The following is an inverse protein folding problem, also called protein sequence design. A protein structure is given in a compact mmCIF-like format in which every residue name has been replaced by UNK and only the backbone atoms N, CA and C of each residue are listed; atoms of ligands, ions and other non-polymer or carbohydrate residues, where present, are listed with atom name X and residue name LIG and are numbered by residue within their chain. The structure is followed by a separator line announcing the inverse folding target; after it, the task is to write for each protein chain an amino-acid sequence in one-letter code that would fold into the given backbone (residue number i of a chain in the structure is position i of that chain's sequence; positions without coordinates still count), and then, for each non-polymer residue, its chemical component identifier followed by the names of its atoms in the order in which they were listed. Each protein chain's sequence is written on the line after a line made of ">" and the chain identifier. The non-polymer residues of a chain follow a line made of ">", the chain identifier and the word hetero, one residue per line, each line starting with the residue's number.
data_IF_604365871126
#
_entry.id   IF_604365871126
#
_cell.length_a   1.000
_cell.length_b   1.000
_cell.length_c   1.000
_cell.angle_alpha   90.00
_cell.angle_beta   90.00
_cell.angle_gamma   90.00
#
_symmetry.space_group_name_H-M   'P 1'
#
loop_
_entity.id
_entity.type
_entity.pdbx_description
1 polymer ?
#
# COMPACT_ATOMS: atom_id res chain seq x y z
N UNK A 1 -22.54 72.68 41.44
CA UNK A 1 -22.29 72.18 40.10
C UNK A 1 -21.50 71.08 40.06
N UNK A 2 -21.91 69.61 40.38
CA UNK A 2 -20.94 68.64 39.74
C UNK A 2 -21.05 68.26 38.55
N UNK A 3 -19.40 68.42 37.72
CA UNK A 3 -19.31 67.88 36.59
C UNK A 3 -19.31 66.35 36.46
N UNK A 4 -19.91 65.63 35.75
CA UNK A 4 -19.70 64.45 35.53
C UNK A 4 -18.95 64.13 34.47
N UNK A 5 -17.38 63.80 34.41
CA UNK A 5 -16.94 63.29 33.39
C UNK A 5 -17.07 61.71 32.77
N UNK A 6 -17.77 61.70 31.50
CA UNK A 6 -17.73 60.40 30.88
C UNK A 6 -16.24 60.01 30.40
N UNK A 7 -16.14 58.80 30.78
CA UNK A 7 -14.46 58.22 29.98
C UNK A 7 -15.05 57.22 29.22
N UNK A 8 -14.34 57.32 27.95
CA UNK A 8 -14.56 56.74 27.08
C UNK A 8 -13.41 55.59 26.93
N UNK A 9 -13.66 54.10 27.08
CA UNK A 9 -13.27 53.27 26.97
C UNK A 9 -13.32 52.88 24.77
N UNK A 10 -12.10 52.52 24.75
CA UNK A 10 -11.86 52.14 23.10
C UNK A 10 -11.06 51.25 23.59
N UNK A 11 -12.30 50.10 23.16
CA UNK A 11 -11.61 48.86 22.82
C UNK A 11 -10.49 48.12 22.07
N UNK A 12 -9.43 48.47 22.21
CA UNK A 12 -8.60 47.31 20.86
C UNK A 12 -8.80 46.23 20.89
N UNK A 13 -9.55 46.02 19.66
CA UNK A 13 -9.64 44.40 18.98
C UNK A 13 -8.50 44.06 18.25
N UNK A 14 -7.85 43.27 18.61
CA UNK A 14 -6.56 42.55 18.43
C UNK A 14 -6.76 41.27 17.28
N UNK A 15 -6.92 41.76 16.25
CA UNK A 15 -6.84 40.44 15.20
C UNK A 15 -5.44 39.93 15.29
N UNK A 16 -6.15 38.66 15.54
CA UNK A 16 -4.96 37.47 15.57
C UNK A 16 -5.20 36.86 13.86
N UNK A 17 -3.67 37.30 12.84
CA UNK A 17 -3.53 36.84 11.95
C UNK A 17 -2.86 35.48 12.39
N UNK A 18 -3.89 34.24 11.92
CA UNK A 18 -3.30 33.29 12.33
C UNK A 18 -2.11 32.69 10.78
N UNK A 19 -1.22 32.92 11.29
CA UNK A 19 -0.33 32.32 9.52
C UNK A 19 -0.49 30.92 9.59
N UNK A 20 -1.48 30.56 8.66
CA UNK A 20 -1.91 29.42 8.05
C UNK A 20 -0.16 28.53 7.71
N UNK A 21 0.46 27.79 8.49
CA UNK A 21 1.45 27.34 8.20
C UNK A 21 1.09 26.66 7.05
N UNK A 22 1.77 26.98 5.92
CA UNK A 22 1.67 25.87 4.92
C UNK A 22 2.03 24.68 4.89
N UNK A 23 1.41 23.64 4.63
CA UNK A 23 2.00 22.20 4.94
C UNK A 23 3.02 21.87 4.02
N UNK A 24 4.37 21.50 4.79
CA UNK A 24 5.63 21.91 3.46
C UNK A 24 5.43 20.43 2.86
N UNK A 25 5.66 20.96 1.50
CA UNK A 25 5.13 19.97 -0.14
C UNK A 25 6.26 18.94 -0.20
N UNK A 26 5.64 17.87 -0.60
CA UNK A 26 6.45 16.62 -0.84
C UNK A 26 7.08 16.81 -1.86
N UNK A 27 8.22 16.71 -1.96
CA UNK A 27 9.25 16.92 -3.34
C UNK A 27 10.19 15.68 -3.84
N UNK A 28 10.23 15.52 -5.14
CA UNK A 28 11.51 14.33 -5.56
C UNK A 28 13.02 15.01 -4.87
N UNK A 29 13.50 14.23 -4.18
CA UNK A 29 15.12 14.81 -3.87
C UNK A 29 15.97 13.72 -3.96
N UNK A 30 15.62 12.86 -4.77
CA UNK A 30 16.51 12.08 -5.39
C UNK A 30 16.04 10.67 -5.78
N UNK A 31 16.44 9.68 -6.06
CA UNK A 31 16.42 8.13 -6.80
C UNK A 31 17.42 7.42 -6.60
N UNK A 32 16.93 5.85 -6.34
CA UNK A 32 18.05 4.92 -6.10
C UNK A 32 18.42 4.21 -6.97
N UNK A 33 19.21 4.04 -8.05
CA UNK A 33 19.33 2.99 -9.27
C UNK A 33 19.21 1.62 -8.74
N UNK A 34 18.49 0.74 -9.64
CA UNK A 34 17.97 -0.29 -9.76
C UNK A 34 19.22 -1.10 -10.39
N UNK A 35 20.24 -1.76 -9.80
CA UNK A 35 21.47 -2.69 -10.84
C UNK A 35 20.83 -3.98 -11.31
N UNK A 36 21.13 -4.16 -12.74
CA UNK A 36 21.17 -4.94 -13.54
C UNK A 36 20.17 -4.95 -14.83
N UNK A 37 19.77 -5.61 -15.10
CA UNK A 37 18.51 -5.67 -15.95
C UNK A 37 17.34 -4.64 -15.69
N UNK A 38 16.65 -4.14 -16.86
CA UNK A 38 15.96 -2.51 -16.69
C UNK A 38 14.81 -2.99 -16.69
N UNK A 39 14.31 -2.24 -15.23
CA UNK A 39 12.99 -2.55 -14.09
C UNK A 39 11.68 -1.98 -15.16
N UNK A 40 11.37 -3.38 -16.32
CA UNK A 40 10.74 -3.19 -16.99
C UNK A 40 8.91 -3.69 -16.28
N UNK A 41 9.61 -4.35 -15.03
CA UNK A 41 8.31 -5.30 -14.43
C UNK A 41 8.66 -5.45 -12.70
N UNK A 42 7.93 -5.06 -11.96
CA UNK A 42 8.00 -5.09 -10.56
C UNK A 42 6.36 -4.88 -10.39
N UNK A 43 5.93 -5.49 -8.91
CA UNK A 43 4.94 -5.28 -8.21
C UNK A 43 5.01 -4.43 -6.47
N UNK A 44 4.91 -5.31 -6.19
CA UNK A 44 4.91 -4.65 -4.42
C UNK A 44 6.38 -4.28 -4.07
N UNK A 45 6.50 -3.13 -3.06
CA UNK A 45 7.64 -2.50 -2.25
C UNK A 45 6.96 -2.17 -1.40
N UNK A 46 8.24 -2.65 -0.24
CA UNK A 46 8.06 -2.55 1.51
C UNK A 46 9.30 -1.55 2.16
N UNK A 47 8.85 -0.97 3.23
CA UNK A 47 10.08 -0.55 4.18
C UNK A 47 9.21 -0.88 5.81
N UNK A 48 10.85 -1.70 5.70
CA UNK A 48 10.69 -2.55 7.22
C UNK A 48 11.09 -1.31 8.03
N UNK A 49 10.48 -0.79 9.14
CA UNK A 49 10.71 0.56 9.63
C UNK A 49 11.98 0.19 10.70
N UNK A 50 12.55 -0.98 10.97
CA UNK A 50 12.99 -1.39 11.85
C UNK A 50 14.10 -1.61 11.79
N UNK A 51 14.36 -2.52 10.41
CA UNK A 51 16.00 -2.74 9.92
C UNK A 51 16.33 -1.21 9.16
N UNK A 52 14.98 -0.35 8.61
CA UNK A 52 15.76 0.63 7.68
C UNK A 52 15.67 0.25 5.95
N UNK A 53 15.17 -0.51 6.10
CA UNK A 53 15.22 -1.15 4.44
C UNK A 53 14.01 -1.11 3.85
N UNK A 54 13.95 -1.36 2.59
CA UNK A 54 13.20 -0.82 1.56
C UNK A 54 13.32 -2.43 0.67
N UNK A 55 12.41 -2.87 0.42
CA UNK A 55 12.41 -4.13 -0.47
C UNK A 55 11.70 -3.79 -2.02
N UNK A 56 11.86 -4.18 -2.59
CA UNK A 56 11.46 -4.07 -4.09
C UNK A 56 10.92 -5.68 -4.92
N UNK A 57 10.01 -5.92 -4.84
CA UNK A 57 9.61 -7.57 -5.86
C UNK A 57 9.58 -6.97 -7.69
N UNK A 58 10.93 -7.31 -7.58
CA UNK A 58 11.75 -6.89 -9.18
C UNK A 58 11.39 -8.31 -10.22
N UNK A 59 10.55 -8.41 -10.93
CA UNK A 59 10.12 -9.29 -11.52
C UNK A 59 11.35 -9.21 -12.93
N UNK A 60 11.53 -8.06 -13.31
CA UNK A 60 12.77 -7.61 -14.23
C UNK A 60 14.19 -8.89 -13.33
N UNK A 61 14.91 -8.90 -12.43
CA UNK A 61 15.65 -9.24 -12.00
C UNK A 61 15.29 -10.55 -11.61
N UNK A 62 14.47 -11.04 -11.45
CA UNK A 62 13.71 -12.41 -10.82
C UNK A 62 14.33 -12.47 -9.35
N UNK A 63 14.40 -11.60 -8.21
CA UNK A 63 14.49 -11.11 -7.49
C UNK A 63 13.68 -10.10 -6.35
N UNK A 64 13.84 -10.42 -4.86
CA UNK A 64 13.84 -9.00 -4.15
C UNK A 64 14.78 -8.45 -4.12
N UNK A 65 14.77 -7.16 -4.06
CA UNK A 65 15.58 -5.85 -4.46
C UNK A 65 15.62 -5.54 -2.93
N UNK A 66 16.77 -5.01 -2.44
CA UNK A 66 16.87 -4.55 -0.64
C UNK A 66 17.76 -3.24 -0.61
N UNK A 67 17.59 -1.91 -0.52
CA UNK A 67 17.85 -0.90 -0.38
C UNK A 67 17.93 -0.44 1.17
N UNK A 68 18.84 0.15 1.39
CA UNK A 68 19.22 1.34 2.65
C UNK A 68 18.54 2.87 2.58
N UNK A 69 17.30 2.70 3.49
CA UNK A 69 16.62 3.84 3.21
C UNK A 69 17.19 5.34 3.96
N UNK A 70 18.15 5.12 4.53
CA UNK A 70 18.55 6.29 5.32
C UNK A 70 20.06 6.98 3.98
N UNK A 71 20.43 5.99 3.65
CA UNK A 71 21.54 6.31 2.56
C UNK A 71 21.19 6.55 1.53
N UNK A 72 19.60 6.21 0.69
CA UNK A 72 19.20 5.78 -0.55
C UNK A 72 20.11 4.67 -1.04
N UNK A 73 20.85 3.68 -0.65
CA UNK A 73 21.51 3.03 -1.64
C UNK A 73 21.09 1.61 -1.69
N UNK A 74 21.33 0.86 -3.15
CA UNK A 74 21.46 -0.28 -3.20
C UNK A 74 21.87 -1.28 -2.16
N UNK A 75 21.97 -2.65 -1.63
CA UNK A 75 22.55 -2.99 -0.55
C UNK A 75 22.65 -4.53 -1.23
N UNK A 76 21.75 -5.85 -2.04
CA UNK A 76 21.84 -6.25 -2.30
C UNK A 76 20.27 -7.01 -2.87
N UNK A 77 20.27 -8.16 -3.27
CA UNK A 77 19.13 -8.87 -4.02
C UNK A 77 19.30 -10.15 -3.34
N UNK A 78 18.02 -10.65 -3.22
CA UNK A 78 17.78 -12.13 -2.88
C UNK A 78 17.15 -13.00 -4.31
N UNK A 79 18.13 -13.56 -5.13
CA UNK A 79 17.30 -14.41 -6.88
C UNK A 79 16.73 -15.52 -6.05
N UNK A 80 15.99 -16.21 -6.75
CA UNK A 80 15.69 -17.14 -6.69
C UNK A 80 13.96 -17.10 -7.38
N UNK A 81 13.30 -16.03 -7.93
CA UNK A 81 11.61 -15.92 -7.98
C UNK A 81 11.37 -16.20 -10.33
N UNK A 82 10.51 -16.43 -10.14
CA UNK A 82 10.13 -16.59 -11.36
C UNK A 82 10.47 -15.47 -12.28
N UNK A 83 10.24 -14.59 -11.71
CA UNK A 83 10.59 -13.41 -13.15
C UNK A 83 9.54 -13.03 -14.06
N UNK A 84 9.45 -12.47 -15.06
CA UNK A 84 8.47 -11.72 -15.66
C UNK A 84 8.66 -13.16 -16.69
N UNK A 85 6.96 -13.64 -16.74
CA UNK A 85 6.63 -14.80 -17.50
C UNK A 85 5.70 -13.90 -18.66
N UNK A 86 6.19 -14.38 -19.83
CA UNK A 86 5.34 -14.24 -21.46
C UNK A 86 4.16 -15.20 -21.76
N UNK A 87 2.96 -14.51 -21.73
CA UNK A 87 1.81 -15.54 -22.38
C UNK A 87 1.40 -14.38 -23.89
N UNK A 88 1.91 -15.25 -25.04
CA UNK A 88 1.12 -14.58 -26.10
C UNK A 88 1.59 -13.74 -26.50
N UNK A 89 3.28 -12.77 -26.08
CA UNK A 89 3.85 -11.99 -26.53
C UNK A 89 3.92 -11.07 -25.49
N UNK A 90 2.45 -10.80 -24.36
CA UNK A 90 2.37 -10.18 -23.38
C UNK A 90 3.26 -10.15 -21.99
N UNK A 91 3.39 -9.73 -21.00
CA UNK A 91 3.66 -9.95 -19.46
C UNK A 91 2.33 -10.89 -18.95
N UNK A 92 2.56 -12.02 -18.38
CA UNK A 92 1.58 -12.48 -17.43
C UNK A 92 1.42 -12.05 -16.08
N UNK A 93 0.53 -11.32 -16.07
CA UNK A 93 0.42 -10.84 -14.85
C UNK A 93 0.08 -11.71 -13.55
N UNK A 94 -0.44 -13.23 -13.97
CA UNK A 94 -0.96 -14.27 -13.22
C UNK A 94 0.17 -15.24 -12.78
N UNK A 95 1.40 -15.31 -13.49
CA UNK A 95 1.98 -16.06 -13.64
C UNK A 95 3.87 -15.54 -13.49
N UNK A 96 4.26 -14.03 -13.04
CA UNK A 96 5.04 -13.33 -13.25
C UNK A 96 5.36 -13.57 -11.47
N UNK A 97 6.66 -13.27 -10.73
CA UNK A 97 7.08 -13.15 -9.64
C UNK A 97 8.48 -12.74 -9.15
N UNK A 98 8.87 -12.03 -8.25
CA UNK A 98 8.15 -11.85 -7.13
C UNK A 98 6.68 -10.56 -7.80
N UNK A 99 5.52 -10.71 -6.62
CA UNK A 99 4.62 -9.47 -6.89
C UNK A 99 4.59 -9.07 -5.21
N UNK A 100 3.85 -9.79 -4.26
CA UNK A 100 3.94 -9.45 -2.58
C UNK A 100 5.45 -9.28 -1.99
N UNK A 101 5.82 -8.17 -1.19
CA UNK A 101 6.77 -8.43 -0.38
C UNK A 101 6.52 -7.49 0.84
N UNK A 102 6.78 -8.39 2.15
CA UNK A 102 7.31 -7.41 3.42
C UNK A 102 8.20 -7.87 4.14
N UNK A 103 8.63 -7.60 5.30
CA UNK A 103 9.28 -7.90 6.16
C UNK A 103 9.88 -7.02 7.44
N UNK A 104 10.22 -7.48 8.60
CA UNK A 104 10.37 -7.30 9.96
C UNK A 104 11.72 -8.06 10.50
N UNK A 105 12.83 -6.72 10.75
CA UNK A 105 13.87 -7.23 11.20
C UNK A 105 14.88 -7.78 10.24
N UNK A 106 14.84 -9.37 10.68
CA UNK A 106 16.20 -10.33 9.51
C UNK A 106 15.38 -11.24 9.02
N UNK A 107 14.16 -11.00 8.56
CA UNK A 107 13.23 -11.75 8.13
C UNK A 107 12.78 -10.88 6.90
N UNK A 108 12.34 -11.54 5.49
CA UNK A 108 11.40 -10.80 4.29
C UNK A 108 10.44 -12.17 3.84
N UNK A 109 9.87 -11.95 3.63
CA UNK A 109 8.31 -12.90 2.53
C UNK A 109 8.18 -12.06 1.83
N UNK A 110 8.09 -13.15 0.39
CA UNK A 110 8.13 -12.53 -1.08
C UNK A 110 7.52 -13.96 -1.70
N UNK A 111 5.57 -13.31 -2.19
CA UNK A 111 4.77 -13.72 -2.75
C UNK A 111 5.63 -14.44 -4.08
N UNK A 112 5.41 -15.38 -4.95
CA UNK A 112 6.25 -15.64 -6.33
C UNK A 112 5.00 -16.25 -7.23
N UNK A 113 4.95 -15.99 -8.31
CA UNK A 113 4.25 -16.43 -9.73
C UNK A 113 3.82 -17.49 -9.94
N UNK A 114 4.53 -18.92 -9.27
CA UNK A 114 4.21 -20.09 -8.75
C UNK A 114 3.00 -20.57 -7.76
N UNK A 115 2.99 -19.53 -7.35
CA UNK A 115 1.90 -19.44 -6.17
C UNK A 115 2.65 -20.58 -5.04
N UNK A 116 4.03 -19.73 -4.73
CA UNK A 116 4.30 -20.17 -3.20
C UNK A 116 4.92 -18.73 -2.41
N UNK A 117 4.86 -18.71 -1.64
CA UNK A 117 5.56 -17.74 -0.58
C UNK A 117 6.77 -18.37 -0.14
N UNK A 118 7.98 -17.52 0.25
CA UNK A 118 9.31 -17.55 -0.20
C UNK A 118 9.78 -17.02 1.11
N UNK A 119 10.59 -17.70 1.66
CA UNK A 119 11.23 -16.87 3.08
C UNK A 119 12.56 -16.08 3.12
N UNK A 120 12.98 -15.74 3.48
CA UNK A 120 14.05 -14.72 3.28
C UNK A 120 14.87 -14.67 4.40
N UNK A 121 16.12 -14.51 4.71
CA UNK A 121 17.22 -14.22 5.58
C UNK A 121 17.59 -12.95 5.06
N UNK A 122 17.16 -11.90 5.75
CA UNK A 122 18.01 -10.48 5.27
C UNK A 122 19.63 -10.24 5.13
N UNK A 123 19.76 -11.18 6.22
CA UNK A 123 21.27 -11.07 6.53
C UNK A 123 22.39 -11.65 5.45
N UNK A 124 21.68 -12.88 5.18
CA UNK A 124 22.25 -14.08 4.09
C UNK A 124 21.85 -13.41 2.45
N UNK A 125 21.00 -12.66 2.67
CA UNK A 125 20.50 -12.76 1.19
C UNK A 125 20.01 -13.64 0.64
N UNK A 126 19.72 -14.71 1.23
CA UNK A 126 19.24 -15.92 0.75
C UNK A 126 17.65 -16.48 1.14
N UNK A 127 16.43 -17.31 0.16
CA UNK A 127 16.04 -17.66 0.42
C UNK A 127 16.11 -19.19 1.30
N UNK A 128 15.46 -19.22 2.64
CA UNK A 128 15.88 -20.23 3.54
C UNK A 128 14.67 -21.00 3.56
N UNK A 129 13.26 -20.89 3.15
CA UNK A 129 12.21 -21.69 3.15
C UNK A 129 11.25 -21.74 1.43
N UNK A 130 10.53 -22.26 1.01
CA UNK A 130 9.51 -22.32 0.49
C UNK A 130 8.45 -22.56 0.75
N UNK A 131 7.33 -22.36 0.78
CA UNK A 131 6.27 -22.47 0.90
C UNK A 131 4.63 -22.80 0.02
N UNK A 132 4.08 -23.30 -0.35
CA UNK A 132 2.65 -23.80 -1.44
C UNK A 132 1.93 -22.93 -0.74
N UNK A 133 0.70 -22.31 -1.46
CA UNK A 133 -0.25 -21.29 -1.07
C UNK A 133 -1.26 -22.73 -1.34
N UNK A 134 -0.97 -23.42 -2.44
CA UNK A 134 -1.84 -24.71 -3.14
C UNK A 134 -2.58 -23.68 -3.72
N UNK A 135 -2.59 -22.85 -4.34
CA UNK A 135 -2.73 -22.13 -5.37
C UNK A 135 -2.40 -22.56 -6.80
N UNK A 136 -2.67 -21.46 -7.97
CA UNK A 136 -1.89 -22.02 -9.48
C UNK A 136 -1.63 -20.38 -10.18
N UNK A 137 -1.71 -19.41 -9.68
CA UNK A 137 -1.57 -18.06 -9.65
C UNK A 137 -0.76 -17.60 -8.76
N UNK A 138 0.07 -16.70 -8.85
CA UNK A 138 0.89 -15.81 -8.48
C UNK A 138 0.50 -15.80 -6.33
N UNK A 139 1.35 -15.17 -6.03
CA UNK A 139 1.19 -14.76 -4.37
C UNK A 139 1.19 -13.43 -4.22
N UNK A 140 0.27 -12.79 -4.23
CA UNK A 140 0.16 -11.34 -4.37
C UNK A 140 0.68 -10.40 -3.28
N UNK A 141 0.08 -9.96 -2.45
CA UNK A 141 0.11 -8.77 -1.58
C UNK A 141 -0.23 -9.64 0.05
N UNK A 142 0.64 -9.05 0.75
CA UNK A 142 0.84 -9.71 2.18
C UNK A 142 0.65 -8.36 3.56
N UNK A 143 0.53 -8.92 4.67
CA UNK A 143 0.20 -7.99 5.41
C UNK A 143 0.89 -8.91 6.89
N UNK A 144 1.79 -8.32 7.78
CA UNK A 144 2.48 -9.35 9.01
C UNK A 144 1.42 -8.69 10.40
N UNK A 145 1.05 -9.94 10.80
CA UNK A 145 0.27 -9.65 12.74
C UNK A 145 2.03 -9.82 13.59
N UNK A 146 2.98 -9.24 13.52
CA UNK A 146 4.00 -9.27 14.65
C UNK A 146 3.59 -9.72 16.36
N UNK A 147 2.56 -9.69 16.66
CA UNK A 147 2.14 -10.21 17.84
C UNK A 147 1.58 -11.95 17.92
N UNK A 148 1.15 -12.28 16.75
CA UNK A 148 0.71 -13.73 16.73
C UNK A 148 1.65 -14.47 15.88
N UNK A 149 2.71 -13.81 15.13
CA UNK A 149 3.82 -14.04 14.75
C UNK A 149 3.02 -14.54 13.02
N UNK A 150 2.17 -14.21 12.59
CA UNK A 150 1.08 -14.55 11.32
C UNK A 150 1.56 -13.38 10.54
N UNK A 151 1.94 -14.29 9.12
CA UNK A 151 1.70 -13.34 7.35
C UNK A 151 0.74 -14.22 6.73
N UNK A 152 -0.54 -13.39 6.67
CA UNK A 152 -1.34 -13.23 5.77
C UNK A 152 -0.68 -13.19 4.21
N UNK A 153 -1.28 -14.04 3.42
CA UNK A 153 -0.34 -14.17 1.75
C UNK A 153 -1.65 -14.80 1.18
N UNK A 154 -1.81 -13.61 0.47
CA UNK A 154 -3.29 -13.23 -0.93
C UNK A 154 -3.00 -13.98 -2.15
N UNK A 155 -3.51 -14.58 -2.82
CA UNK A 155 -3.26 -15.74 -4.22
C UNK A 155 -5.04 -14.43 -4.80
N UNK A 156 -4.86 -13.72 -5.10
CA UNK A 156 -5.89 -12.48 -5.68
C UNK A 156 -6.24 -13.09 -6.94
N UNK A 157 -5.82 -13.43 -7.91
CA UNK A 157 -6.02 -14.21 -8.89
C UNK A 157 -6.65 -15.67 -9.36
N UNK A 158 -6.67 -16.14 -7.90
CA UNK A 158 -7.64 -17.40 -7.61
C UNK A 158 -9.39 -17.11 -8.17
N UNK A 159 -10.04 -18.06 -8.26
CA UNK A 159 -11.32 -18.30 -8.40
C UNK A 159 -11.98 -19.27 -7.59
N UNK A 160 -12.78 -19.18 -6.39
CA UNK A 160 -12.34 -17.83 -5.81
C UNK A 160 -11.07 -17.45 -5.24
N UNK A 161 -10.79 -15.93 -4.98
CA UNK A 161 -9.64 -15.52 -4.27
C UNK A 161 -9.50 -16.46 -3.17
N UNK A 162 -8.17 -16.82 -2.66
CA UNK A 162 -7.88 -16.81 -1.43
C UNK A 162 -6.55 -16.14 -0.55
N UNK A 163 -6.79 -16.00 0.97
CA UNK A 163 -5.45 -16.01 1.77
C UNK A 163 -5.41 -17.42 2.62
N UNK A 164 -4.04 -17.12 2.84
CA UNK A 164 -3.08 -18.12 3.07
C UNK A 164 -2.81 -17.80 4.33
N UNK A 165 -3.01 -18.34 5.61
CA UNK A 165 -2.30 -17.95 6.97
C UNK A 165 -0.99 -18.79 7.46
N UNK A 166 0.03 -18.27 7.54
CA UNK A 166 1.61 -18.97 8.04
C UNK A 166 1.91 -18.45 9.16
N UNK A 167 2.97 -19.29 9.76
CA UNK A 167 3.69 -19.41 10.52
C UNK A 167 5.05 -18.16 10.24
N UNK A 168 5.74 -17.10 11.41
CA UNK A 168 6.25 -16.56 10.71
C UNK A 168 7.34 -17.36 11.26
N UNK A 169 7.66 -18.06 12.37
CA UNK A 169 8.36 -18.78 13.11
C UNK A 169 8.96 -19.54 12.58
N UNK A 170 10.06 -20.14 12.80
CA UNK A 170 11.06 -21.19 12.29
C UNK A 170 10.21 -22.77 11.40
N UNK A 171 9.54 -23.22 11.74
CA UNK A 171 8.87 -23.95 11.26
C UNK A 171 7.53 -23.80 9.80
N UNK A 172 8.13 -22.38 9.78
CA UNK A 172 7.04 -21.61 8.16
C UNK A 172 5.44 -22.93 8.06
N UNK A 173 4.53 -23.26 9.48
CA UNK A 173 3.70 -23.70 8.81
C UNK A 173 2.67 -23.08 8.07
N UNK A 174 1.42 -23.62 7.72
CA UNK A 174 0.55 -23.48 6.87
C UNK A 174 -0.10 -23.45 8.16
N UNK A 175 -1.24 -22.26 8.78
CA UNK A 175 -2.03 -22.12 9.97
C UNK A 175 -3.19 -22.42 9.57
N UNK A 176 -3.74 -21.69 8.31
CA UNK A 176 -5.64 -22.10 7.61
C UNK A 176 -5.28 -21.15 6.48
N UNK A 177 -6.50 -21.21 6.14
CA UNK A 177 -6.78 -20.92 4.32
C UNK A 177 -8.33 -20.02 4.40
N UNK A 178 -8.07 -18.70 3.51
CA UNK A 178 -9.42 -18.02 3.78
C UNK A 178 -9.81 -18.06 2.85
N UNK A 179 -10.72 -18.18 2.33
CA UNK A 179 -11.24 -18.55 0.79
C UNK A 179 -12.84 -17.10 1.09
N UNK A 180 -12.42 -16.35 0.20
CA UNK A 180 -13.47 -15.13 -0.12
C UNK A 180 -14.43 -15.70 -1.11
N UNK A 181 -15.28 -16.45 -0.74
CA UNK A 181 -16.32 -16.81 -1.70
C UNK A 181 -17.13 -15.78 -2.68
N UNK A 182 -17.68 -14.75 -2.39
CA UNK A 182 -18.13 -13.95 -2.53
C UNK A 182 -17.45 -12.90 -3.24
N UNK A 183 -15.92 -12.75 -3.18
CA UNK A 183 -15.27 -11.88 -4.33
C UNK A 183 -15.27 -12.62 -5.38
N UNK A 184 -15.72 -11.73 -6.42
CA UNK A 184 -15.60 -12.05 -8.14
C UNK A 184 -14.86 -11.09 -9.33
N UNK A 185 -13.60 -10.76 -8.33
CA UNK A 185 -12.78 -9.48 -8.81
C UNK A 185 -11.42 -9.84 -8.03
N UNK A 186 -10.93 -10.73 -7.76
CA UNK A 186 -9.75 -11.02 -7.00
C UNK A 186 -10.38 -10.12 -5.32
N UNK A 187 -8.89 -10.10 -4.87
CA UNK A 187 -8.66 -10.11 -3.20
C UNK A 187 -7.50 -8.98 -3.19
N UNK A 188 -7.40 -7.88 -2.62
CA UNK A 188 -6.38 -7.03 -3.10
C UNK A 188 -5.79 -6.38 -1.46
N UNK A 189 -4.78 -5.47 -1.91
CA UNK A 189 -3.89 -5.62 -0.77
C UNK A 189 -4.48 -5.14 0.73
N UNK A 190 -3.55 -6.08 1.83
CA UNK A 190 -4.18 -6.59 3.11
C UNK A 190 -3.70 -5.46 4.13
N UNK A 191 -4.24 -5.22 5.15
CA UNK A 191 -3.38 -4.54 6.25
C UNK A 191 -3.78 -5.32 7.95
N UNK A 192 -2.74 -5.55 8.51
CA UNK A 192 -3.11 -5.63 10.05
C UNK A 192 -3.33 -4.51 10.66
N UNK A 193 -4.25 -4.87 11.83
CA UNK A 193 -5.09 -3.78 12.23
C UNK A 193 -4.72 -3.93 14.30
N UNK A 194 -3.15 -3.56 14.41
CA UNK A 194 -2.96 -3.82 16.14
C UNK A 194 -3.94 -3.08 16.60
N UNK A 195 -4.83 -2.68 16.70
CA UNK A 195 -5.69 -1.92 17.84
C UNK A 195 -7.20 -3.17 18.05
N UNK A 196 -7.00 -4.03 16.75
CA UNK A 196 -8.00 -5.23 17.37
C UNK A 196 -7.39 -6.87 17.17
N UNK A 197 -6.38 -6.80 16.61
CA UNK A 197 -5.76 -7.93 16.04
C UNK A 197 -6.29 -8.29 14.62
N UNK A 198 -7.01 -7.59 13.83
CA UNK A 198 -7.65 -8.24 12.71
C UNK A 198 -6.61 -7.93 11.29
N UNK A 199 -7.09 -9.13 10.47
CA UNK A 199 -6.76 -8.53 9.05
C UNK A 199 -7.71 -7.93 8.34
N UNK A 200 -7.30 -6.88 7.60
CA UNK A 200 -8.61 -5.88 6.62
C UNK A 200 -7.92 -6.23 5.47
N UNK A 201 -8.97 -6.93 4.25
CA UNK A 201 -8.59 -7.17 3.05
C UNK A 201 -9.28 -6.54 2.23
N UNK A 202 -8.73 -6.09 1.28
CA UNK A 202 -9.53 -5.15 -0.11
C UNK A 202 -10.55 -6.38 -0.60
N UNK A 203 -11.52 -6.22 -0.66
CA UNK A 203 -12.68 -6.98 -2.08
C UNK A 203 -12.79 -6.44 -2.94
N UNK A 204 -12.27 -6.11 -4.31
CA UNK A 204 -12.66 -5.02 -5.28
C UNK A 204 -14.01 -5.05 -5.96
N UNK A 205 -14.69 -6.49 -6.17
CA UNK A 205 -15.84 -7.05 -6.52
C UNK A 205 -16.78 -7.80 -5.80
N UNK A 206 -18.15 -7.64 -4.92
CA UNK A 206 -18.79 -9.02 -4.16
C UNK A 206 -19.93 -9.36 -5.28
N UNK A 207 -20.03 -10.64 -5.17
CA UNK A 207 -21.68 -11.13 -5.48
C UNK A 207 -21.71 -10.88 -7.14
N UNK A 208 -20.53 -10.28 -7.91
CA UNK A 208 -20.69 -10.25 -9.67
C UNK A 208 -21.62 -9.03 -9.69
N UNK A 209 -21.45 -7.78 -8.33
CA UNK A 209 -22.12 -6.69 -9.00
C UNK A 209 -20.54 -5.49 -9.10
N UNK A 210 -20.43 -5.25 -10.38
CA UNK A 210 -18.97 -4.16 -10.47
C UNK A 210 -19.16 -2.76 -9.84
N UNK A 211 -19.81 -2.72 -8.61
CA UNK A 211 -20.72 -1.27 -8.38
C UNK A 211 -20.19 -1.68 -6.91
N UNK A 212 -20.07 -2.63 -6.01
CA UNK A 212 -20.03 -3.16 -4.96
C UNK A 212 -18.59 -3.80 -4.34
N UNK A 213 -17.92 -3.08 -3.86
CA UNK A 213 -16.71 -3.60 -3.01
C UNK A 213 -16.58 -3.60 -1.70
N UNK A 214 -15.93 -3.62 -1.08
CA UNK A 214 -15.83 -3.97 0.17
C UNK A 214 -14.27 -3.94 1.04
N UNK A 215 -14.42 -4.37 1.94
CA UNK A 215 -13.43 -5.19 2.99
C UNK A 215 -13.55 -6.26 3.94
N UNK A 216 -12.93 -7.16 3.42
CA UNK A 216 -12.81 -8.86 4.87
C UNK A 216 -12.52 -8.20 6.03
N UNK A 217 -12.90 -8.22 6.84
CA UNK A 217 -12.07 -8.23 8.36
C UNK A 217 -12.27 -9.90 8.63
N UNK A 218 -10.81 -10.19 8.76
CA UNK A 218 -10.44 -11.56 9.03
C UNK A 218 -9.92 -11.46 10.57
N UNK A 219 -10.21 -12.63 10.99
CA UNK A 219 -9.61 -12.86 12.60
C UNK A 219 -8.45 -14.54 12.39
N UNK A 220 -7.01 -13.86 12.57
CA UNK A 220 -6.63 -14.97 12.45
C UNK A 220 -6.61 -15.72 13.02
N UNK A 221 -6.82 -15.88 14.07
CA UNK A 221 -6.81 -16.52 15.47
C UNK A 221 -7.88 -17.79 15.10
N UNK A 222 -9.31 -17.66 14.52
CA UNK A 222 -10.08 -18.13 14.03
C UNK A 222 -9.61 -18.94 12.37
N UNK A 223 -9.33 -18.16 11.76
CA UNK A 223 -9.09 -18.80 10.93
C UNK A 223 -10.27 -18.01 9.88
N UNK A 224 -11.07 -17.25 9.61
CA UNK A 224 -12.36 -16.57 9.77
C UNK A 224 -12.79 -15.18 9.04
N UNK A 225 -13.52 -15.17 8.17
CA UNK A 225 -13.97 -13.91 8.01
C UNK A 225 -15.65 -13.75 8.85
N UNK A 226 -14.82 -12.88 9.85
CA UNK A 226 -15.79 -11.61 10.90
C UNK A 226 -16.81 -10.94 10.45
N UNK A 227 -16.64 -10.57 9.51
CA UNK A 227 -17.49 -9.17 9.07
C UNK A 227 -16.62 -8.76 7.04
N UNK A 228 -17.39 -8.18 7.03
CA UNK A 228 -17.35 -7.83 5.31
C UNK A 228 -18.17 -6.54 5.68
N UNK A 229 -16.86 -5.51 5.54
CA UNK A 229 -17.71 -3.68 5.42
C UNK A 229 -17.63 -3.50 3.36
N UNK A 230 -18.99 -3.63 3.36
CA UNK A 230 -19.50 -3.20 1.91
C UNK A 230 -19.20 -1.76 1.51
N UNK A 231 -19.10 -1.25 0.55
CA UNK A 231 -19.31 0.25 -0.14
C UNK A 231 -19.84 -0.08 -1.21
N UNK A 232 -20.53 0.94 -1.66
CA UNK A 232 -20.58 0.98 -3.27
C UNK A 232 -20.45 2.37 -4.15
N UNK A 233 -20.08 1.95 -5.36
CA UNK A 233 -19.20 3.22 -6.46
C UNK A 233 -17.92 2.81 -5.42
N UNK A 234 -16.97 2.17 -4.89
CA UNK A 234 -15.97 1.57 -4.67
C UNK A 234 -15.07 0.62 -5.01
N UNK A 235 -14.54 0.42 -6.12
CA UNK A 235 -13.35 -1.11 -6.08
C UNK A 235 -12.31 -0.61 -5.61
N UNK A 236 -12.31 -1.45 -4.16
CA UNK A 236 -10.72 -1.05 -3.37
C UNK A 236 -10.12 -2.12 -3.80
N UNK A 237 -8.66 -1.52 -3.86
CA UNK A 237 -7.94 -2.35 -4.45
C UNK A 237 -6.59 -2.04 -2.66
N UNK A 238 -5.23 -0.52 -2.60
CA UNK A 238 -5.26 -0.34 -1.97
C UNK A 238 -6.17 0.16 -0.50
N UNK A 239 -5.56 -0.41 0.64
CA UNK A 239 -6.01 -0.22 2.04
C UNK A 239 -4.60 -0.07 2.76
N UNK A 240 -4.72 1.38 3.77
CA UNK A 240 -3.67 1.54 5.07
C UNK A 240 -4.30 2.25 6.05
N UNK A 241 -3.92 1.75 7.46
CA UNK A 241 -4.36 1.94 8.60
C UNK A 241 -3.64 3.57 9.28
N UNK A 242 -4.58 4.67 9.63
CA UNK A 242 -4.12 6.14 9.65
C UNK A 242 -4.39 6.25 11.21
N UNK A 243 -4.66 7.26 11.70
CA UNK A 243 -5.44 8.00 12.91
C UNK A 243 -6.35 7.55 13.36
N UNK A 244 -7.02 7.50 14.52
CA UNK A 244 -8.56 7.62 15.11
C UNK A 244 -9.03 6.28 14.90
N UNK A 245 -8.52 5.65 14.61
CA UNK A 245 -8.99 4.21 14.06
C UNK A 245 -9.51 3.95 12.75
N UNK A 246 -8.86 5.05 11.96
CA UNK A 246 -9.62 5.25 10.36
C UNK A 246 -8.73 4.52 9.64
N UNK A 247 -8.75 3.84 8.49
CA UNK A 247 -7.92 3.27 7.34
C UNK A 247 -8.66 4.18 5.75
N UNK A 248 -7.47 4.69 5.12
CA UNK A 248 -7.57 4.88 3.58
C UNK A 248 -7.99 3.97 3.01
N UNK A 249 -8.96 4.21 2.06
CA UNK A 249 -9.42 3.12 0.86
C UNK A 249 -9.12 3.49 -0.45
N UNK A 250 -8.06 3.16 -1.27
CA UNK A 250 -7.95 3.23 -2.78
C UNK A 250 -9.13 2.72 -3.47
N UNK A 251 -9.90 3.34 -4.08
CA UNK A 251 -11.01 2.61 -5.04
C UNK A 251 -10.42 3.02 -6.64
N UNK A 252 -10.47 2.03 -7.59
CA UNK A 252 -9.59 1.62 -8.63
C UNK A 252 -10.88 2.47 -9.47
N UNK A 253 -10.61 3.40 -10.24
CA UNK A 253 -11.56 3.60 -11.39
C UNK A 253 -11.66 3.14 -12.94
N UNK A 254 -12.79 2.52 -12.97
CA UNK A 254 -13.11 1.62 -14.10
C UNK A 254 -14.45 2.57 -14.44
N UNK A 255 -14.03 3.43 -15.54
CA UNK A 255 -15.13 4.38 -16.68
C UNK A 255 -15.95 3.14 -17.55
N UNK A 256 -15.74 2.08 -18.11
CA UNK A 256 -16.42 1.37 -18.81
C UNK A 256 -17.13 0.75 -17.24
N UNK A 257 -16.96 0.42 -16.32
CA UNK A 257 -18.41 -0.27 -15.40
C UNK A 257 -18.44 1.14 -14.39
N UNK A 258 -18.44 2.41 -14.97
CA UNK A 258 -18.92 3.33 -14.48
C UNK A 258 -18.25 4.11 -13.07
N UNK A 259 -17.38 3.39 -12.34
CA UNK A 259 -16.54 3.78 -11.34
C UNK A 259 -15.70 4.93 -11.19
N UNK A 260 -16.01 5.58 -10.09
CA UNK A 260 -15.09 7.00 -10.37
C UNK A 260 -13.61 6.59 -9.67
N UNK A 261 -12.85 7.66 -9.95
CA UNK A 261 -11.72 7.61 -9.19
C UNK A 261 -12.41 8.29 -7.65
N UNK A 262 -12.08 7.23 -6.74
CA UNK A 262 -12.55 8.16 -5.45
C UNK A 262 -11.43 7.61 -4.36
N UNK A 263 -10.72 8.74 -3.31
CA UNK A 263 -10.08 7.33 -1.99
C UNK A 263 -11.70 7.52 -0.80
N UNK A 264 -11.43 6.84 -0.21
CA UNK A 264 -12.42 6.68 0.88
C UNK A 264 -11.82 6.86 2.25
N UNK A 265 -11.79 7.45 3.00
CA UNK A 265 -11.40 7.59 4.47
C UNK A 265 -12.40 6.99 5.37
N UNK A 266 -12.41 5.67 6.08
CA UNK A 266 -13.46 4.96 6.61
C UNK A 266 -12.97 4.55 8.29
N UNK A 267 -14.11 4.47 9.06
CA UNK A 267 -13.67 4.40 10.08
C UNK A 267 -13.90 2.81 10.66
N UNK A 268 -12.77 2.03 10.90
CA UNK A 268 -12.57 0.37 11.36
C UNK A 268 -13.73 -0.13 11.64
N UNK A 269 -14.20 0.46 13.35
CA UNK A 269 -15.11 -0.10 13.94
C UNK A 269 -16.39 -0.53 13.55
N UNK A 270 -16.96 0.95 12.66
CA UNK A 270 -18.22 1.11 12.05
C UNK A 270 -18.34 0.76 10.54
N UNK A 271 -17.28 0.82 10.18
CA UNK A 271 -17.18 0.74 8.45
C UNK A 271 -17.94 1.63 7.83
N UNK A 272 -17.64 2.83 8.74
CA UNK A 272 -18.88 4.47 8.01
C UNK A 272 -17.91 4.92 7.00
N UNK A 273 -18.07 5.50 6.08
CA UNK A 273 -17.46 6.59 5.52
C UNK A 273 -17.34 7.51 6.36
N UNK A 274 -15.99 8.36 6.68
CA UNK A 274 -15.42 9.23 7.79
C UNK A 274 -15.23 10.83 6.38
N UNK A 275 -14.75 10.43 5.38
CA UNK A 275 -14.71 11.13 4.18
C UNK A 275 -14.46 10.50 2.74
N UNK A 276 -15.17 11.04 1.80
CA UNK A 276 -14.70 10.82 0.45
C UNK A 276 -13.85 12.06 -0.25
N UNK A 277 -12.62 11.51 -1.17
CA UNK A 277 -11.93 12.52 -1.70
C UNK A 277 -12.09 11.81 -3.36
N UNK A 278 -12.76 12.73 -4.29
CA UNK A 278 -13.08 12.55 -5.42
C UNK A 278 -12.19 12.45 -6.49
N UNK A 279 -11.18 13.57 -6.25
CA UNK A 279 -9.92 14.13 -6.97
C UNK A 279 -8.83 12.89 -7.50
N UNK A 280 -8.79 11.97 -6.16
CA UNK A 280 -7.89 11.28 -6.33
C UNK A 280 -8.50 9.70 -5.76
N UNK A 281 -7.75 8.65 -6.89
CA UNK A 281 -8.26 6.87 -6.87
C UNK A 281 -7.66 6.38 -7.87
N UNK A 282 -8.05 5.15 -8.20
CA UNK A 282 -7.47 4.19 -8.98
C UNK A 282 -6.02 3.64 -8.44
N UNK A 283 -6.05 3.81 -7.25
CA UNK A 283 -4.98 3.53 -6.30
C UNK A 283 -4.88 1.42 -6.39
N UNK A 284 -4.06 0.96 -6.79
CA UNK A 284 -2.99 0.10 -6.55
C UNK A 284 -2.62 -0.35 -4.68
N UNK A 285 -2.06 0.75 -4.76
CA UNK A 285 -1.29 0.64 -3.29
C UNK A 285 -1.19 2.22 -2.75
N UNK A 286 -1.73 2.70 -1.26
CA UNK A 286 -1.66 3.25 -0.36
C UNK A 286 -1.01 2.90 0.63
N UNK A 287 -0.31 4.06 1.16
CA UNK A 287 0.30 3.85 2.45
C UNK A 287 0.14 5.45 3.72
N UNK A 288 0.30 4.98 4.97
CA UNK A 288 0.23 6.05 5.60
C UNK A 288 1.52 6.49 6.41
N UNK A 289 2.00 7.64 6.73
CA UNK A 289 2.83 8.19 7.55
C UNK A 289 2.53 8.57 8.45
N UNK A 290 2.93 7.94 9.75
CA UNK A 290 2.73 8.51 11.26
C UNK A 290 3.58 9.91 11.40
N UNK A 291 4.47 10.07 11.50
CA UNK A 291 5.58 10.90 10.86
C UNK A 291 5.35 12.57 10.04
N UNK A 292 4.79 11.64 8.95
CA UNK A 292 4.00 13.34 8.01
C UNK A 292 3.00 13.14 8.19
N UNK A 293 1.80 12.44 9.16
CA UNK A 293 0.27 12.40 9.58
C UNK A 293 -0.12 12.47 8.25
N UNK A 294 0.22 12.17 7.15
CA UNK A 294 -0.50 11.86 5.78
C UNK A 294 -0.63 10.26 4.96
N UNK A 295 -0.96 10.17 4.56
CA UNK A 295 -1.66 9.57 3.63
C UNK A 295 -1.48 9.54 2.26
N UNK A 296 -0.44 8.16 1.65
CA UNK A 296 -0.07 8.40 -0.13
C UNK A 296 -0.55 7.58 -0.74
N UNK A 297 -1.37 7.77 -1.89
CA UNK A 297 -2.20 7.31 -2.84
C UNK A 297 -1.12 7.10 -3.92
N UNK A 298 -0.72 5.61 -4.59
CA UNK A 298 -0.20 5.58 -5.53
C UNK A 298 -1.24 5.32 -6.47
N UNK A 299 -1.80 6.66 -7.34
CA UNK A 299 -3.25 6.65 -8.30
C UNK A 299 -2.68 6.46 -9.49
N UNK A 300 -2.59 4.97 -9.81
CA UNK A 300 -1.85 4.49 -11.28
C UNK A 300 -2.78 4.90 -12.74
N UNK A 301 -4.10 4.66 -12.33
CA UNK A 301 -5.35 4.78 -12.74
C UNK A 301 -6.16 6.00 -13.16
N UNK A 302 -5.56 7.18 -12.70
CA UNK A 302 -6.39 8.31 -13.05
C UNK A 302 -6.23 8.88 -14.31
N UNK A 303 -7.59 8.93 -14.75
CA UNK A 303 -8.19 9.73 -16.03
C UNK A 303 -6.92 10.76 -15.80
N UNK A 304 -6.18 10.68 -16.92
CA UNK A 304 -4.79 11.89 -17.40
C UNK A 304 -4.02 11.75 -17.15
N UNK A 305 -3.57 10.40 -16.33
CA UNK A 305 -2.34 9.71 -16.11
C UNK A 305 -2.29 9.57 -14.71
N UNK A 306 -1.06 8.72 -14.51
CA UNK A 306 -0.52 8.38 -12.84
C UNK A 306 -0.11 9.43 -12.10
N UNK A 307 -0.58 9.43 -11.00
CA UNK A 307 0.00 10.40 -9.84
C UNK A 307 0.09 9.80 -8.50
N UNK A 308 1.19 10.54 -7.72
CA UNK A 308 1.42 10.01 -6.44
C UNK A 308 0.43 11.64 -6.27
N UNK A 309 -0.73 11.11 -5.03
CA UNK A 309 -1.29 12.04 -4.31
C UNK A 309 -1.01 11.96 -2.76
N UNK A 310 -1.49 12.98 -2.32
CA UNK A 310 -0.96 13.07 -1.04
C UNK A 310 -2.17 14.07 0.03
N UNK A 311 -2.86 13.14 1.22
CA UNK A 311 -3.85 13.44 1.70
C UNK A 311 -3.86 14.01 3.17
N UNK A 312 -4.00 15.06 3.67
CA UNK A 312 -3.81 15.51 5.08
C UNK A 312 -4.65 14.53 5.88
N UNK A 313 -4.30 13.69 6.70
CA UNK A 313 -4.64 12.59 7.51
C UNK A 313 -5.79 13.54 9.27
N UNK A 314 -5.33 14.35 9.47
CA UNK A 314 -5.70 15.40 10.01
C UNK A 314 -7.04 15.87 9.49
N UNK A 315 -7.72 16.71 8.68
CA UNK A 315 -7.99 16.86 7.68
C UNK A 315 -8.81 16.38 6.60
N UNK A 316 -8.54 15.26 6.66
CA UNK A 316 -8.78 14.45 5.03
C UNK A 316 -8.98 14.82 4.08
N UNK A 317 -8.00 16.03 3.45
CA UNK A 317 -8.48 16.71 2.27
C UNK A 317 -6.65 16.22 1.38
N UNK A 318 -7.03 15.95 0.61
CA UNK A 318 -6.26 16.51 -0.85
C UNK A 318 -5.17 17.56 -0.24
N UNK A 319 -4.15 17.33 -0.38
CA UNK A 319 -3.20 18.41 0.09
C UNK A 319 -2.09 18.56 -1.45
N UNK A 320 -2.04 17.53 -2.04
CA UNK A 320 -0.92 17.39 -3.35
C UNK A 320 -1.30 16.24 -4.32
N UNK A 321 -0.98 16.49 -5.55
CA UNK A 321 -0.97 16.01 -6.68
C UNK A 321 0.37 15.97 -7.26
N UNK A 322 1.40 14.82 -7.53
CA UNK A 322 2.77 14.88 -7.99
C UNK A 322 2.48 13.74 -9.35
N UNK A 323 2.69 14.66 -10.72
CA UNK A 323 3.15 13.52 -11.79
C UNK A 323 4.77 13.05 -11.48
N UNK A 324 4.76 11.59 -11.68
CA UNK A 324 5.89 11.41 -11.99
C UNK A 324 6.69 11.60 -12.80
N UNK A 325 7.97 11.81 -12.92
CA UNK A 325 8.94 11.97 -14.06
C UNK A 325 8.59 11.35 -15.37
N UNK A 326 8.87 11.58 -16.76
CA UNK A 326 8.56 11.07 -17.63
C UNK A 326 7.59 10.10 -18.09
N UNK A 327 6.19 10.40 -17.11
CA UNK A 327 4.93 9.88 -17.02
C UNK A 327 5.11 8.44 -16.17
N UNK A 328 5.70 8.53 -15.39
CA UNK A 328 6.20 6.97 -14.98
C UNK A 328 4.33 6.74 -13.75
N UNK A 329 4.00 5.57 -13.87
CA UNK A 329 2.92 5.29 -12.94
C UNK A 329 3.28 4.65 -11.77
N UNK A 330 2.66 5.29 -10.72
CA UNK A 330 2.97 4.94 -9.25
C UNK A 330 2.27 4.12 -8.75
N UNK A 331 1.97 2.50 -9.23
CA UNK A 331 1.65 1.32 -9.12
C UNK A 331 1.94 1.00 -7.61
N UNK A 332 3.17 1.27 -6.84
CA UNK A 332 2.98 0.75 -5.77
C UNK A 332 4.16 2.13 -4.94
N UNK A 333 4.03 2.07 -3.70
CA UNK A 333 4.96 2.79 -2.63
C UNK A 333 5.08 2.40 -1.26
N UNK A 334 6.20 2.68 -0.75
CA UNK A 334 6.33 2.37 0.46
C UNK A 334 6.59 3.80 1.57
N UNK A 335 6.77 3.97 2.90
CA UNK A 335 7.14 5.14 3.32
C UNK A 335 8.19 4.47 4.40
N UNK A 336 9.24 5.42 4.60
CA UNK A 336 10.00 5.31 5.86
C UNK A 336 9.33 6.07 7.14
N UNK A 337 8.68 6.04 8.69
CA UNK A 337 8.94 7.15 9.00
C UNK A 337 9.83 7.32 9.68
N UNK A 338 10.55 6.98 10.00
CA UNK A 338 11.97 7.18 10.38
C UNK A 338 12.66 8.89 9.85
N UNK A 339 12.25 8.61 8.15
CA UNK A 339 13.03 9.60 7.73
C UNK A 339 11.77 10.48 7.01
N UNK A 340 10.64 10.09 7.44
CA UNK A 340 9.40 10.81 6.40
C UNK A 340 9.26 10.97 4.69
N UNK A 341 10.18 9.81 4.56
CA UNK A 341 10.77 9.83 2.75
C UNK A 341 9.70 8.55 2.46
N UNK A 342 9.45 8.92 1.00
CA UNK A 342 8.54 8.43 -0.05
C UNK A 342 8.91 7.65 -1.25
N UNK A 343 8.81 6.14 -1.19
CA UNK A 343 9.73 5.43 -2.35
C UNK A 343 8.57 5.53 -3.07
N UNK A 344 8.86 5.36 -4.54
CA UNK A 344 8.30 5.22 -5.65
C UNK A 344 8.75 4.35 -6.54
N UNK A 345 8.57 2.96 -7.00
CA UNK A 345 9.04 2.68 -8.15
C UNK A 345 8.60 3.41 -9.61
N UNK A 346 9.59 3.45 -10.09
CA UNK A 346 9.35 3.60 -11.44
C UNK A 346 10.10 3.15 -12.86
N UNK A 347 8.79 2.68 -14.07
CA UNK A 347 9.07 2.23 -15.18
C UNK A 347 10.16 2.28 -16.10
N UNK A 348 11.04 1.89 -16.78
CA UNK A 348 12.37 2.35 -17.06
C UNK A 348 11.82 2.91 -18.58
N UNK A 349 10.16 2.22 -19.25
CA UNK A 349 9.22 2.54 -19.93
C UNK A 349 8.57 3.72 -19.97
N UNK A 350 9.35 4.71 -20.25
CA UNK A 350 8.66 6.17 -19.57
C UNK A 350 8.86 7.06 -18.47
N UNK A 351 9.73 6.21 -17.66
CA UNK A 351 10.26 6.52 -16.25
C UNK A 351 12.14 6.47 -16.53
N UNK A 352 12.33 6.45 -15.04
CA UNK A 352 13.73 6.42 -14.54
C UNK A 352 14.48 4.49 -15.12
N UNK A 353 13.53 4.14 -14.92
CA UNK A 353 14.25 2.36 -13.89
C UNK A 353 14.23 2.71 -12.90
N UNK A 354 14.14 3.53 -11.95
CA UNK A 354 14.81 3.75 -10.68
C UNK A 354 13.75 3.93 -9.67
N UNK A 355 14.19 3.74 -8.86
CA UNK A 355 13.12 4.15 -7.33
C UNK A 355 13.07 5.76 -6.98
N UNK A 356 11.86 6.52 -7.05
CA UNK A 356 12.36 8.04 -6.84
C UNK A 356 12.00 8.01 -5.17
N UNK A 357 12.33 9.18 -5.13
CA UNK A 357 12.55 9.20 -3.44
C UNK A 357 12.29 10.48 -3.15
N UNK A 358 11.11 11.10 -2.70
CA UNK A 358 10.52 11.95 -2.57
C UNK A 358 10.38 12.40 -0.60
N UNK A 359 10.56 13.18 -0.23
CA UNK A 359 10.59 14.07 1.23
C UNK A 359 9.93 15.36 0.95
N UNK A 360 9.39 15.96 2.33
CA UNK A 360 8.57 17.13 2.66
C UNK A 360 9.82 18.12 2.67
N UNK A 361 9.71 19.11 2.08
CA UNK A 361 10.31 20.31 1.66
C UNK A 361 9.65 21.98 2.37
#
# INVERSE_FOLDING_TARGET
>A
MRVVGKAFAVSALALTLGLSAQAAELKQVGAMAVPGEKLLGWDISFVDQASRRYFLADQSNRSVDVFDTKENRFIGRVAGFVGRVMENGKPSRNKSGPDGVAASLDQAWAGDGDSTLKFIDVKTMAITDTVATGGTTRVDEMALDPEDHVVLAVNNAEEPPFATLLSMKPDHKVLGKIVFSDATDGAEQPAYNPADGMFYVSIPEIGKDPRRGGVAVVDPRRGDIIKMLSHQMCHPNGIAFGPDGNFVLGCAANGERGMPAVTLIMNAKTGSTVAAIPDIGGADMVAYSARNNQYYIGAARMPGGGVLGVIDAATNTLVQKITLPGGGTPHSLAVDDNTGRVFVPSNAEGGCGCILVFARQ
#
